data_IF_455173663739
#
_entry.id   IF_455173663739
#
_cell.length_a   1.000
_cell.length_b   1.000
_cell.length_c   1.000
_cell.angle_alpha   90.00
_cell.angle_beta   90.00
_cell.angle_gamma   90.00
#
_symmetry.space_group_name_H-M   'P 1'
#
loop_
_entity.id
_entity.type
_entity.pdbx_description
1 polymer ?
#
# COMPACT_ATOMS: atom_id res chain seq x y z
N UNK A 1 63.62 21.59 18.07
CA UNK A 1 62.35 22.74 17.02
C UNK A 1 62.31 21.51 16.47
N UNK A 2 60.72 21.56 16.16
CA UNK A 2 59.53 20.70 15.26
C UNK A 2 60.35 20.36 13.85
N UNK A 3 60.03 19.01 13.15
CA UNK A 3 60.22 18.33 12.35
C UNK A 3 59.00 18.56 11.44
N UNK A 4 59.59 20.31 10.77
CA UNK A 4 58.30 20.36 9.79
C UNK A 4 57.85 19.90 8.71
N UNK A 5 59.14 19.45 8.11
CA UNK A 5 58.98 18.47 6.92
C UNK A 5 58.36 16.86 7.39
N UNK A 6 57.65 16.47 8.19
CA UNK A 6 56.70 16.08 8.27
C UNK A 6 55.05 16.29 8.01
N UNK A 7 54.89 17.37 7.89
CA UNK A 7 54.01 17.49 7.82
C UNK A 7 53.83 17.94 6.24
N UNK A 8 54.80 18.08 5.41
CA UNK A 8 54.90 18.05 3.86
C UNK A 8 54.68 17.03 3.06
N UNK A 9 55.05 15.57 3.86
CA UNK A 9 54.44 14.98 3.34
C UNK A 9 53.03 14.33 4.05
N UNK A 10 52.80 14.39 4.89
CA UNK A 10 51.46 14.07 5.72
C UNK A 10 50.09 14.59 5.19
N UNK A 11 50.72 16.03 4.74
CA UNK A 11 49.44 17.08 4.09
C UNK A 11 49.07 16.00 2.57
N UNK A 12 49.65 16.10 1.54
CA UNK A 12 49.32 15.18 0.34
C UNK A 12 48.73 13.85 1.00
N UNK A 13 49.43 13.26 1.78
CA UNK A 13 48.97 11.68 2.14
C UNK A 13 47.47 11.63 2.36
N UNK A 14 47.07 12.50 3.73
CA UNK A 14 45.68 12.92 3.98
C UNK A 14 44.88 13.06 2.79
N UNK A 15 45.32 14.45 2.21
CA UNK A 15 44.34 14.96 0.71
C UNK A 15 44.01 13.73 0.16
N UNK A 16 44.61 13.04 -0.59
CA UNK A 16 44.76 11.28 -0.96
C UNK A 16 43.30 11.05 -0.35
N UNK A 17 43.71 10.55 1.12
CA UNK A 17 42.57 9.37 1.58
C UNK A 17 41.37 10.16 1.56
N UNK A 18 41.44 11.40 1.75
CA UNK A 18 39.65 12.20 1.36
C UNK A 18 39.27 12.50 0.29
N UNK A 19 40.51 12.64 -0.63
CA UNK A 19 39.49 12.71 -1.99
C UNK A 19 39.61 11.74 -2.34
N UNK A 20 39.83 10.58 -2.32
CA UNK A 20 39.49 8.99 -2.38
C UNK A 20 38.21 8.72 -1.90
N UNK A 21 37.73 9.23 -0.67
CA UNK A 21 36.36 8.99 -0.30
C UNK A 21 35.58 10.16 -0.37
N UNK A 22 35.79 11.33 -0.86
CA UNK A 22 34.83 11.96 -1.22
C UNK A 22 34.49 11.64 -3.47
N UNK A 23 35.77 11.39 -3.93
CA UNK A 23 35.39 10.34 -5.11
C UNK A 23 34.20 9.51 -5.02
N UNK A 24 34.65 8.51 -4.19
CA UNK A 24 33.77 7.31 -4.06
C UNK A 24 32.27 7.73 -3.53
N UNK A 25 32.10 9.00 -2.71
CA UNK A 25 30.88 8.97 -2.48
C UNK A 25 30.26 9.61 -3.65
N UNK A 26 30.98 10.65 -4.23
CA UNK A 26 30.04 11.33 -5.54
C UNK A 26 29.96 9.91 -6.77
N UNK A 27 30.85 8.87 -7.01
CA UNK A 27 30.36 8.52 -7.45
C UNK A 27 29.66 7.21 -7.82
N UNK A 28 29.77 7.01 -6.95
CA UNK A 28 28.93 6.30 -6.18
C UNK A 28 27.12 6.66 -5.85
N UNK A 29 26.99 8.07 -6.34
CA UNK A 29 25.70 8.40 -5.91
C UNK A 29 25.48 8.35 -7.69
N UNK A 30 25.88 8.17 -8.38
CA UNK A 30 25.44 8.07 -10.03
C UNK A 30 25.08 7.06 -11.12
N UNK A 31 25.13 5.56 -9.70
CA UNK A 31 24.56 4.31 -10.34
C UNK A 31 23.38 4.26 -9.63
N UNK A 32 22.11 4.95 -10.83
CA UNK A 32 20.94 5.18 -10.59
C UNK A 32 20.94 3.37 -10.13
N UNK A 33 19.77 3.34 -9.48
CA UNK A 33 18.90 1.77 -9.41
C UNK A 33 18.83 1.81 -10.31
N UNK A 34 19.06 0.30 -11.14
CA UNK A 34 18.82 -0.07 -12.04
C UNK A 34 17.66 -0.98 -11.32
N UNK A 35 16.49 0.00 -11.66
CA UNK A 35 15.11 -0.65 -11.25
C UNK A 35 14.98 -1.90 -12.08
N UNK A 36 14.69 -3.18 -11.13
CA UNK A 36 15.02 -4.61 -11.74
C UNK A 36 13.29 -4.07 -12.50
N UNK A 37 13.97 -4.54 -13.99
CA UNK A 37 11.98 -4.02 -14.61
C UNK A 37 11.01 -5.00 -14.13
N UNK A 38 10.25 -4.59 -13.38
CA UNK A 38 9.45 -5.42 -12.73
C UNK A 38 8.38 -5.94 -13.62
N UNK A 39 8.89 -7.43 -13.97
CA UNK A 39 7.86 -8.40 -15.05
C UNK A 39 6.21 -7.85 -14.80
N UNK A 40 6.02 -7.24 -15.65
CA UNK A 40 3.99 -7.05 -15.51
C UNK A 40 3.12 -7.83 -15.84
N UNK A 41 3.47 -8.78 -14.60
CA UNK A 41 2.32 -9.98 -14.84
C UNK A 41 1.16 -9.56 -15.41
N UNK A 42 0.72 -10.14 -16.49
CA UNK A 42 -0.03 -10.17 -17.29
C UNK A 42 -1.15 -10.52 -16.73
N UNK A 43 -1.88 -10.05 -15.84
CA UNK A 43 -3.12 -10.70 -14.85
C UNK A 43 -4.78 -10.98 -15.99
N UNK A 44 -4.38 -12.01 -16.77
CA UNK A 44 -5.61 -12.56 -17.74
C UNK A 44 -6.81 -12.38 -16.80
N UNK A 45 -8.00 -11.45 -17.51
CA UNK A 45 -9.16 -11.36 -16.52
C UNK A 45 -9.79 -12.74 -16.10
N UNK A 46 -10.03 -12.94 -14.90
CA UNK A 46 -10.72 -14.13 -14.08
C UNK A 46 -12.29 -13.98 -14.71
N UNK A 47 -13.06 -14.68 -15.76
CA UNK A 47 -14.32 -14.66 -16.13
C UNK A 47 -14.79 -15.38 -14.26
N UNK A 48 -15.49 -13.94 -14.17
CA UNK A 48 -16.40 -14.48 -13.01
C UNK A 48 -18.26 -15.01 -13.51
N UNK A 49 -18.17 -15.99 -13.63
CA UNK A 49 -19.21 -16.76 -13.69
C UNK A 49 -20.60 -16.56 -12.55
N UNK A 50 -21.32 -16.09 -13.09
CA UNK A 50 -22.83 -15.30 -12.39
C UNK A 50 -23.16 -16.22 -11.37
N UNK A 51 -23.37 -15.94 -10.47
CA UNK A 51 -23.49 -16.59 -8.76
C UNK A 51 -24.75 -17.24 -9.02
N UNK A 52 -25.48 -18.40 -9.07
CA UNK A 52 -26.43 -18.67 -9.26
C UNK A 52 -27.51 -18.63 -8.25
N UNK A 53 -28.27 -17.52 -8.24
CA UNK A 53 -29.85 -16.97 -7.59
C UNK A 53 -30.60 -18.15 -7.70
N UNK A 54 -30.51 -19.17 -6.60
CA UNK A 54 -31.81 -19.53 -6.34
C UNK A 54 -33.00 -19.65 -5.90
N UNK A 55 -34.09 -18.92 -6.40
CA UNK A 55 -35.50 -18.47 -6.08
C UNK A 55 -36.05 -19.87 -5.10
N UNK A 56 -36.12 -19.40 -3.83
CA UNK A 56 -36.99 -20.07 -2.75
C UNK A 56 -38.13 -19.82 -3.07
N UNK A 57 -38.90 -20.99 -3.00
CA UNK A 57 -40.63 -20.79 -3.01
C UNK A 57 -41.33 -21.14 -1.74
N UNK A 58 -41.76 -20.02 -1.29
CA UNK A 58 -42.49 -19.15 0.39
C UNK A 58 -43.59 -19.69 0.68
N UNK A 59 -43.99 -20.68 -0.45
CA UNK A 59 -45.34 -21.13 -0.55
C UNK A 59 -45.68 -22.50 0.53
N UNK A 60 -45.51 -22.21 1.83
CA UNK A 60 -45.31 -23.15 2.69
C UNK A 60 -45.62 -22.53 4.45
N UNK A 61 -46.28 -23.48 5.48
CA UNK A 61 -46.23 -23.27 6.61
C UNK A 61 -45.41 -23.34 7.50
N UNK A 62 -45.21 -21.67 8.39
CA UNK A 62 -43.72 -21.73 9.14
C UNK A 62 -44.30 -22.93 10.31
N UNK A 63 -42.70 -22.95 10.17
CA UNK A 63 -42.67 -24.68 11.35
C UNK A 63 -42.40 -24.37 12.26
N UNK A 64 -42.39 -23.16 12.80
CA UNK A 64 -41.93 -22.37 14.21
C UNK A 64 -43.06 -21.94 14.42
N UNK A 65 -43.93 -21.28 14.04
CA UNK A 65 -44.67 -20.53 14.80
C UNK A 65 -46.43 -21.02 13.67
N UNK A 66 -46.30 -21.90 12.94
CA UNK A 66 -47.73 -22.42 12.15
C UNK A 66 -48.25 -21.49 11.37
N UNK A 67 -47.86 -20.80 11.21
CA UNK A 67 -48.50 -19.52 10.06
C UNK A 67 -48.48 -19.57 8.66
N UNK A 68 -49.23 -19.58 8.31
CA UNK A 68 -49.11 -19.61 6.51
C UNK A 68 -48.37 -17.73 6.32
N UNK A 69 -47.41 -17.70 5.33
CA UNK A 69 -47.27 -16.07 4.91
C UNK A 69 -48.13 -16.08 3.90
N UNK A 70 -49.18 -14.89 4.90
CA UNK A 70 -49.67 -14.28 3.74
C UNK A 70 -49.00 -13.42 3.16
N UNK A 71 -49.31 -13.11 1.54
CA UNK A 71 -48.81 -12.33 0.36
C UNK A 71 -49.75 -11.13 0.45
N UNK A 72 -49.82 -11.07 1.26
CA UNK A 72 -50.66 -9.23 1.68
C UNK A 72 -49.34 -8.67 0.81
N UNK A 73 -48.83 -8.95 -0.07
CA UNK A 73 -48.47 -7.74 -0.62
C UNK A 73 -49.22 -7.02 -1.90
N UNK A 74 -49.87 -5.98 -1.05
CA UNK A 74 -50.22 -5.26 -1.96
C UNK A 74 -49.73 -5.13 -2.97
N UNK A 75 -49.81 -5.23 -4.24
CA UNK A 75 -49.50 -4.69 -5.54
C UNK A 75 -48.44 -2.88 -5.27
N UNK A 76 -47.35 -3.09 -4.73
CA UNK A 76 -46.00 -2.28 -4.56
C UNK A 76 -45.20 -3.18 -5.80
N UNK A 77 -45.84 -2.45 -7.13
CA UNK A 77 -44.86 -2.50 -8.48
C UNK A 77 -43.64 -1.48 -7.67
N UNK A 78 -43.01 -1.82 -8.18
CA UNK A 78 -41.42 -1.66 -7.84
C UNK A 78 -41.20 0.17 -8.35
N UNK A 79 -41.51 0.85 -6.92
CA UNK A 79 -41.38 2.25 -6.64
C UNK A 79 -40.33 2.23 -7.29
N UNK A 80 -40.04 2.69 -8.67
CA UNK A 80 -39.56 3.64 -9.10
C UNK A 80 -38.83 4.75 -8.13
N UNK A 81 -37.88 4.57 -7.32
CA UNK A 81 -37.37 6.05 -6.86
C UNK A 81 -36.58 5.89 -7.78
N UNK A 82 -37.24 7.41 -8.39
CA UNK A 82 -36.69 8.46 -9.24
C UNK A 82 -35.30 8.79 -8.45
N UNK A 83 -34.50 7.94 -7.67
CA UNK A 83 -32.70 8.58 -6.92
C UNK A 83 -32.46 9.02 -8.47
N UNK A 84 -32.54 10.56 -8.60
CA UNK A 84 -31.99 11.22 -9.90
C UNK A 84 -30.23 10.93 -9.77
N UNK A 85 -30.28 10.01 -10.60
CA UNK A 85 -29.15 9.54 -11.04
C UNK A 85 -27.71 10.81 -11.19
N UNK A 86 -26.90 11.34 -10.26
CA UNK A 86 -26.01 12.05 -10.17
C UNK A 86 -25.38 12.02 -11.45
N UNK A 87 -25.14 12.89 -12.57
CA UNK A 87 -23.94 11.92 -13.50
C UNK A 87 -22.61 11.89 -12.45
N UNK A 88 -22.31 10.26 -12.39
CA UNK A 88 -20.79 10.35 -11.77
C UNK A 88 -20.12 10.68 -12.92
N UNK A 89 -19.28 11.76 -12.28
CA UNK A 89 -18.15 12.61 -13.12
C UNK A 89 -17.43 11.34 -13.28
N UNK A 90 -16.44 11.32 -14.73
CA UNK A 90 -15.81 10.27 -14.95
C UNK A 90 -14.30 9.96 -14.08
N UNK A 91 -14.56 9.08 -13.16
CA UNK A 91 -13.40 8.98 -12.12
C UNK A 91 -11.98 8.72 -13.07
N UNK A 92 -11.41 9.84 -12.96
CA UNK A 92 -9.83 9.35 -13.46
C UNK A 92 -9.68 8.26 -13.20
N UNK A 93 -8.77 7.74 -13.80
CA UNK A 93 -8.27 6.20 -13.48
C UNK A 93 -7.04 6.64 -12.71
N UNK A 94 -6.84 6.55 -10.82
CA UNK A 94 -6.22 6.66 -9.85
C UNK A 94 -5.04 6.26 -9.90
N UNK A 95 -4.20 6.18 -10.43
CA UNK A 95 -3.16 5.32 -10.61
C UNK A 95 -2.36 4.75 -9.22
N UNK A 96 -2.84 3.53 -8.51
CA UNK A 96 -2.48 3.54 -7.55
C UNK A 96 -0.49 3.11 -7.62
N UNK A 97 0.02 4.07 -6.40
CA UNK A 97 1.18 3.88 -6.61
C UNK A 97 1.72 2.34 -6.04
N UNK A 98 2.85 1.96 -6.41
CA UNK A 98 2.89 0.36 -6.43
C UNK A 98 3.76 0.35 -4.86
N UNK A 99 3.34 0.06 -3.62
CA UNK A 99 3.86 -0.09 -1.80
C UNK A 99 4.28 -1.50 -1.74
N UNK A 100 5.25 -1.86 -1.11
CA UNK A 100 5.36 -3.27 -0.79
C UNK A 100 5.21 -3.14 1.14
N UNK A 101 4.87 -3.86 1.43
CA UNK A 101 5.31 -3.94 3.15
C UNK A 101 6.36 -5.23 2.99
N UNK A 102 7.43 -4.63 4.11
CA UNK A 102 8.61 -5.41 4.08
C UNK A 102 8.71 -5.87 6.06
N UNK A 103 7.84 -5.29 6.72
CA UNK A 103 7.70 -5.66 7.97
C UNK A 103 8.13 -4.61 8.66
N UNK A 104 7.58 -5.08 9.82
CA UNK A 104 7.84 -4.35 11.47
C UNK A 104 9.36 -4.03 11.58
N UNK A 105 10.14 -3.32 12.37
CA UNK A 105 11.32 -3.12 12.25
C UNK A 105 11.68 -2.59 14.02
N UNK A 106 10.73 -2.66 14.28
CA UNK A 106 10.55 -2.17 16.08
C UNK A 106 10.57 -3.01 16.42
N UNK A 107 11.10 -3.18 18.19
CA UNK A 107 10.74 -3.98 19.04
C UNK A 107 9.86 -4.55 19.80
N UNK A 108 8.87 -5.61 20.24
CA UNK A 108 7.82 -6.00 20.53
C UNK A 108 7.45 -4.93 22.12
N UNK A 109 8.62 -4.36 22.35
CA UNK A 109 8.77 -3.83 23.77
C UNK A 109 8.31 -2.28 23.54
N UNK A 110 8.47 -1.89 22.25
CA UNK A 110 8.27 -0.24 22.00
C UNK A 110 7.28 -0.26 21.79
N UNK A 111 6.66 0.74 22.33
CA UNK A 111 4.79 1.88 22.27
C UNK A 111 5.46 2.29 21.08
N UNK A 112 5.79 2.44 20.26
CA UNK A 112 5.67 2.65 18.47
C UNK A 112 6.48 1.99 17.82
N UNK A 113 5.71 1.29 17.32
CA UNK A 113 6.17 0.85 16.38
C UNK A 113 6.12 1.34 14.77
N UNK A 114 7.36 0.73 14.13
CA UNK A 114 8.02 1.64 13.36
C UNK A 114 7.82 -0.01 11.48
N UNK A 115 7.43 0.73 10.45
CA UNK A 115 7.16 -0.26 9.72
C UNK A 115 7.88 -0.22 8.17
N UNK A 116 8.87 -0.70 7.87
CA UNK A 116 8.91 -0.78 6.97
C UNK A 116 8.45 -0.99 5.43
N UNK A 117 8.31 0.09 4.83
CA UNK A 117 7.20 0.31 3.27
C UNK A 117 8.44 0.61 1.74
N UNK A 118 8.17 -0.49 1.04
CA UNK A 118 8.62 0.75 -0.35
C UNK A 118 7.65 0.70 -1.33
N UNK A 119 7.66 2.38 -1.37
CA UNK A 119 7.27 3.44 -1.89
C UNK A 119 7.95 3.25 -3.33
N UNK A 120 7.56 3.36 -4.57
CA UNK A 120 8.52 4.06 -5.44
C UNK A 120 9.50 2.73 -5.85
N UNK A 121 10.29 1.80 -5.32
CA UNK A 121 11.60 1.15 -5.00
C UNK A 121 11.90 1.97 -3.98
N UNK A 122 11.80 2.71 -3.05
CA UNK A 122 12.47 3.64 -2.22
C UNK A 122 12.09 3.02 -0.90
N UNK A 123 12.86 2.69 0.52
CA UNK A 123 12.78 2.39 1.64
C UNK A 123 12.14 3.61 2.03
N UNK A 124 11.04 3.61 3.29
CA UNK A 124 10.51 4.43 3.94
C UNK A 124 10.13 3.69 5.77
N UNK A 125 10.62 4.20 6.64
CA UNK A 125 10.58 3.70 8.23
C UNK A 125 9.03 4.53 8.70
N UNK A 126 8.13 4.02 8.70
CA UNK A 126 6.76 4.77 9.12
C UNK A 126 6.46 4.28 10.46
N UNK A 127 5.71 5.14 11.25
CA UNK A 127 4.79 5.20 12.47
C UNK A 127 3.50 5.42 11.49
N UNK A 128 2.36 4.37 12.85
CA UNK A 128 1.15 5.08 12.62
C UNK A 128 1.07 6.18 12.04
N UNK A 129 0.12 6.67 11.84
CA UNK A 129 0.04 8.27 11.37
C UNK A 129 0.45 9.21 10.50
N UNK A 130 1.95 8.35 9.81
CA UNK A 130 3.32 8.72 8.83
C UNK A 130 2.10 9.09 7.65
N UNK A 131 2.96 10.68 7.20
CA UNK A 131 2.88 10.51 5.46
C UNK A 131 4.33 10.62 4.79
N UNK A 132 4.45 9.77 4.00
CA UNK A 132 5.25 9.61 3.17
C UNK A 132 4.55 9.40 1.57
N UNK A 133 5.29 10.68 0.85
CA UNK A 133 4.75 10.55 -0.78
C UNK A 133 3.12 9.91 -0.97
N UNK A 134 2.76 10.89 -0.45
CA UNK A 134 1.40 11.10 -0.52
C UNK A 134 0.53 9.62 0.21
N UNK A 135 1.41 8.51 0.52
CA UNK A 135 0.81 7.60 1.09
C UNK A 135 0.75 7.48 3.02
N UNK A 136 -0.43 7.76 3.54
CA UNK A 136 -0.64 7.91 4.90
C UNK A 136 -0.70 6.40 5.15
N UNK A 137 -0.18 5.74 6.21
CA UNK A 137 0.01 4.96 7.02
C UNK A 137 -1.31 5.04 8.62
N UNK A 138 -1.97 4.26 8.08
CA UNK A 138 -3.61 4.15 8.88
C UNK A 138 -3.36 3.30 10.29
N UNK A 139 -2.28 2.20 9.62
CA UNK A 139 -2.71 1.06 10.63
C UNK A 139 -1.55 -0.16 10.21
N UNK A 140 -1.05 -0.59 11.30
CA UNK A 140 -0.18 -2.06 10.82
C UNK A 140 -0.19 -2.97 11.89
N UNK A 141 -0.26 -4.55 11.48
CA UNK A 141 0.18 -5.46 12.16
C UNK A 141 1.44 -5.83 11.53
N UNK A 142 2.01 -6.90 12.15
CA UNK A 142 3.14 -8.03 11.69
C UNK A 142 2.59 -8.65 10.47
N UNK A 143 1.36 -8.82 10.17
CA UNK A 143 1.13 -9.80 8.91
C UNK A 143 0.74 -8.31 7.63
N UNK A 144 0.17 -7.46 8.35
CA UNK A 144 -0.37 -6.41 6.84
C UNK A 144 -0.05 -5.04 7.34
N UNK A 145 -0.26 -4.37 6.26
CA UNK A 145 -0.43 -3.04 6.79
C UNK A 145 -1.51 -2.04 5.86
N UNK A 146 -1.88 -1.15 6.12
CA UNK A 146 -3.17 -0.18 5.70
C UNK A 146 -3.07 1.07 5.52
N UNK A 147 -2.84 1.28 4.60
CA UNK A 147 -2.21 2.82 3.91
C UNK A 147 -3.58 3.62 3.11
N UNK A 148 -3.45 5.12 3.30
CA UNK A 148 -4.03 5.36 2.82
C UNK A 148 -3.78 6.09 1.27
N UNK A 149 -3.64 6.40 -0.04
CA UNK A 149 -3.25 6.55 -1.16
C UNK A 149 -4.17 7.39 -1.99
N UNK A 150 -4.21 8.40 -2.38
CA UNK A 150 -5.33 9.33 -3.09
C UNK A 150 -6.61 9.36 -2.81
N UNK A 151 -7.19 9.04 -1.27
CA UNK A 151 -8.41 8.79 -0.69
C UNK A 151 -8.86 7.64 -0.91
N UNK A 152 -8.24 6.55 -1.58
CA UNK A 152 -8.48 5.23 -0.99
C UNK A 152 -7.66 4.69 0.03
N UNK A 153 -8.33 3.71 0.61
CA UNK A 153 -7.60 3.02 1.65
C UNK A 153 -7.15 1.54 0.81
N UNK A 154 -6.38 0.68 1.44
CA UNK A 154 -6.08 -0.45 1.10
C UNK A 154 -5.29 -1.14 2.31
N UNK A 155 -5.48 -2.59 2.01
CA UNK A 155 -4.19 -3.35 2.82
C UNK A 155 -3.46 -4.09 2.30
N UNK A 156 -2.21 -4.15 2.63
CA UNK A 156 -1.05 -4.31 1.50
C UNK A 156 -0.85 -5.49 3.04
N UNK A 157 -0.61 -7.04 2.63
CA UNK A 157 0.11 -8.16 3.05
C UNK A 157 1.21 -7.98 3.39
N UNK A 158 1.90 -8.43 4.21
CA UNK A 158 3.64 -8.59 3.98
C UNK A 158 4.13 -9.51 2.70
N UNK A 159 4.75 -8.78 2.22
CA UNK A 159 5.80 -9.89 1.10
C UNK A 159 6.91 -10.09 1.69
N UNK A 160 6.88 -11.30 1.47
CA UNK A 160 8.38 -11.78 1.90
C UNK A 160 9.35 -12.12 0.57
#
# INVERSE_FOLDING_TARGET
MKNKKSIYILLPIVLLIWGSVAYKFFYFSENKVKSKEANVFTSKPVAIKPRDTSSINVNYRDPFLGKMYSSNLKNVGPKRSTKATKPELPKTPIVLQRILYKGIVSDTKDKTRVFMLIINGRTFLMKKGDTEIEVFLKEGSRESVTVKNKGTLQTIPLQV
#
